data_IF_185444029878
#
_entry.id   IF_185444029878
#
_cell.length_a   1.000
_cell.length_b   1.000
_cell.length_c   1.000
_cell.angle_alpha   90.00
_cell.angle_beta   90.00
_cell.angle_gamma   90.00
#
_symmetry.space_group_name_H-M   'P 1'
#
loop_
_entity.id
_entity.type
_entity.pdbx_description
1 polymer ?
#
# COMPACT_ATOMS: atom_id res chain seq x y z
N UNK A 1 -4.52 -5.16 8.22
CA UNK A 1 -3.11 -5.02 8.90
C UNK A 1 -3.79 -4.86 10.42
N UNK A 2 -3.15 -5.24 11.43
CA UNK A 2 -3.79 -5.64 12.56
C UNK A 2 -3.15 -4.34 13.44
N UNK A 3 -1.97 -3.71 13.11
CA UNK A 3 -1.54 -2.57 14.00
C UNK A 3 -1.28 -0.96 12.74
N UNK A 4 -1.85 -0.38 13.30
CA UNK A 4 -1.42 0.95 12.25
C UNK A 4 0.02 1.48 12.16
N UNK A 5 0.80 1.69 11.53
CA UNK A 5 2.30 2.09 11.69
C UNK A 5 2.82 2.69 10.65
N UNK A 6 3.47 4.05 10.64
CA UNK A 6 3.95 4.49 9.39
C UNK A 6 5.08 4.00 8.94
N UNK A 7 5.33 3.48 7.97
CA UNK A 7 6.81 2.36 7.63
C UNK A 7 7.12 3.53 6.33
N UNK A 8 8.80 3.60 5.81
CA UNK A 8 8.77 4.10 5.02
C UNK A 8 9.10 2.66 3.92
N UNK A 9 8.61 3.41 3.17
CA UNK A 9 8.78 2.52 1.36
C UNK A 9 9.67 2.64 0.47
N UNK A 10 9.65 1.95 -0.78
CA UNK A 10 10.27 2.55 -2.14
C UNK A 10 8.92 1.59 -3.13
N UNK A 11 7.69 2.91 -3.40
CA UNK A 11 6.86 2.47 -4.15
C UNK A 11 6.71 2.88 -5.77
N UNK A 12 6.65 1.63 -6.56
CA UNK A 12 6.91 1.85 -7.87
C UNK A 12 4.77 1.76 -8.10
N UNK A 13 5.16 2.08 -9.15
CA UNK A 13 3.51 2.56 -9.84
C UNK A 13 3.77 2.04 -11.29
N UNK A 14 3.21 0.27 -12.18
CA UNK A 14 3.66 -0.04 -12.66
C UNK A 14 1.95 -0.84 -13.26
N UNK A 15 1.52 -1.20 -14.47
CA UNK A 15 0.14 -1.87 -14.73
C UNK A 15 -0.84 -1.75 -14.06
N UNK A 16 -1.23 -0.42 -13.73
CA UNK A 16 -2.15 0.17 -13.18
C UNK A 16 -2.05 -1.15 -11.51
N UNK A 17 -0.96 -1.31 -10.91
CA UNK A 17 -0.96 -1.96 -9.63
C UNK A 17 0.14 -0.93 -8.59
N UNK A 18 0.01 -0.74 -7.71
CA UNK A 18 0.79 0.03 -6.29
C UNK A 18 1.54 -1.25 -5.89
N UNK A 19 2.90 -1.21 -6.23
CA UNK A 19 3.80 -2.01 -5.54
C UNK A 19 4.81 -1.64 -4.76
N UNK A 20 5.06 -1.98 -3.66
CA UNK A 20 6.06 -1.58 -2.02
C UNK A 20 7.27 -2.32 -1.88
N UNK A 21 8.05 -1.79 -1.36
CA UNK A 21 9.26 -2.83 -1.79
C UNK A 21 9.85 -1.81 0.12
N UNK A 22 10.62 -2.77 0.93
CA UNK A 22 11.65 -2.54 2.02
C UNK A 22 12.46 -1.32 1.59
N UNK A 23 13.16 -2.00 0.45
CA UNK A 23 14.74 -1.24 -0.20
C UNK A 23 14.64 -1.01 -1.19
N UNK A 24 14.95 -0.50 -2.02
CA UNK A 24 15.20 0.02 -3.87
C UNK A 24 15.87 -0.92 -4.32
N UNK A 25 16.88 -1.85 -3.89
CA UNK A 25 17.38 -3.05 -4.47
C UNK A 25 16.87 -4.47 -4.16
N UNK A 26 15.31 -4.45 -3.38
CA UNK A 26 14.60 -5.72 -3.20
C UNK A 26 13.97 -6.61 -4.57
N UNK A 27 14.16 -7.49 -4.74
CA UNK A 27 13.66 -8.31 -6.04
C UNK A 27 12.23 -8.65 -5.69
N UNK A 28 11.78 -8.75 -4.63
CA UNK A 28 10.27 -9.07 -4.13
C UNK A 28 9.60 -8.20 -3.18
N UNK A 29 8.11 -7.36 -3.64
CA UNK A 29 7.50 -6.71 -3.32
C UNK A 29 7.08 -7.03 -1.86
N UNK A 30 7.15 -5.89 -0.94
CA UNK A 30 6.58 -6.05 0.30
C UNK A 30 5.17 -6.04 0.76
N UNK A 31 4.47 -5.71 -0.63
CA UNK A 31 3.16 -5.60 -0.74
C UNK A 31 2.43 -5.36 -2.23
N UNK A 32 1.34 -5.33 -2.86
CA UNK A 32 0.83 -5.49 -4.25
C UNK A 32 -0.76 -4.76 -3.54
N UNK A 33 -0.92 -3.78 -4.27
CA UNK A 33 -2.36 -3.00 -4.61
C UNK A 33 -2.76 -2.84 -6.08
N UNK A 34 -3.01 -3.74 -6.46
CA UNK A 34 -4.49 -3.63 -7.68
C UNK A 34 -5.17 -2.13 -7.58
N UNK A 35 -5.22 -1.52 -8.40
CA UNK A 35 -5.75 -0.21 -8.61
C UNK A 35 -7.21 -0.15 -8.96
N UNK A 36 -7.36 -1.45 -9.94
CA UNK A 36 -8.84 -1.50 -9.82
C UNK A 36 -9.96 -1.32 -9.16
N UNK A 37 -10.95 -0.09 -9.55
CA UNK A 37 -11.92 0.87 -8.71
C UNK A 37 -11.39 1.42 -7.26
N UNK A 38 -10.18 1.64 -7.62
CA UNK A 38 -9.34 2.76 -6.57
C UNK A 38 -9.60 3.96 -7.04
N UNK A 39 -9.85 4.98 -5.80
CA UNK A 39 -9.64 6.15 -6.10
C UNK A 39 -8.90 6.72 -5.07
N UNK A 40 -8.42 7.79 -4.93
CA UNK A 40 -7.74 8.57 -4.38
C UNK A 40 -8.41 10.29 -3.25
N UNK A 41 -8.26 9.80 -2.35
CA UNK A 41 -8.73 11.84 -1.60
C UNK A 41 -7.20 12.11 -0.94
N UNK A 42 -7.32 13.33 -0.51
CA UNK A 42 -6.74 13.81 0.19
C UNK A 42 -7.18 13.64 1.70
N UNK A 43 -6.40 13.65 2.28
CA UNK A 43 -6.41 13.22 4.02
C UNK A 43 -5.63 14.33 5.09
N UNK A 44 -6.13 14.74 5.70
CA UNK A 44 -4.88 15.03 7.06
C UNK A 44 -4.72 14.33 7.71
N UNK A 45 -3.43 13.96 8.67
CA UNK A 45 -2.93 13.12 9.63
C UNK A 45 -2.19 14.67 10.80
N UNK A 46 -2.32 14.03 11.72
CA UNK A 46 -2.11 14.80 12.97
C UNK A 46 -0.88 15.08 12.60
N UNK A 47 0.43 13.87 12.56
CA UNK A 47 1.68 14.38 12.45
C UNK A 47 2.52 14.01 11.05
N UNK A 48 1.99 13.85 10.08
CA UNK A 48 2.23 14.10 9.01
C UNK A 48 1.49 14.86 7.80
N UNK A 49 2.45 15.64 7.04
CA UNK A 49 1.92 16.36 6.20
C UNK A 49 1.52 15.62 4.46
N UNK A 50 1.25 16.19 3.61
CA UNK A 50 0.75 16.10 2.61
C UNK A 50 0.10 14.49 2.23
N UNK A 51 -0.46 13.98 3.30
CA UNK A 51 -1.53 13.24 3.49
C UNK A 51 -2.47 12.69 1.77
N UNK A 52 -2.68 11.30 1.41
CA UNK A 52 -3.67 10.81 0.72
C UNK A 52 -3.99 9.17 1.23
N UNK A 53 -5.09 8.95 1.05
CA UNK A 53 -5.50 7.68 1.05
C UNK A 53 -5.97 7.46 -0.20
N UNK A 54 -5.94 6.02 -0.69
CA UNK A 54 -6.57 5.00 -1.26
C UNK A 54 -7.37 4.24 -0.54
N UNK A 55 -8.57 4.46 -1.40
CA UNK A 55 -9.94 3.87 -0.87
C UNK A 55 -10.55 3.28 -1.99
N UNK A 56 -11.78 2.01 -1.81
CA UNK A 56 -12.36 1.49 -2.84
C UNK A 56 -13.81 2.57 -3.38
N UNK A 57 -14.26 2.38 -4.40
CA UNK A 57 -15.09 3.36 -4.84
C UNK A 57 -16.06 2.11 -4.27
N UNK A 58 -17.22 2.90 -3.76
CA UNK A 58 -18.48 2.09 -3.23
C UNK A 58 -18.62 1.12 -1.97
N UNK A 59 -18.87 -0.22 -2.05
CA UNK A 59 -19.17 -0.74 -1.10
C UNK A 59 -17.73 -1.93 -1.25
N UNK A 60 -16.92 -2.22 -1.80
CA UNK A 60 -16.06 -3.19 -2.17
C UNK A 60 -14.53 -2.79 -1.40
N UNK A 61 -14.01 -3.53 -1.03
CA UNK A 61 -12.84 -3.74 -0.11
C UNK A 61 -11.70 -3.46 -1.26
N UNK A 62 -10.46 -3.22 -1.12
CA UNK A 62 -9.73 -2.94 -1.47
C UNK A 62 -8.56 -4.18 -1.49
N UNK A 63 -8.54 -4.91 -2.97
CA UNK A 63 -7.60 -5.88 -2.53
C UNK A 63 -6.03 -5.41 -2.48
N UNK A 64 -5.37 -6.41 -1.67
CA UNK A 64 -4.25 -6.17 -1.36
C UNK A 64 -3.79 -7.29 -0.82
N UNK A 65 -2.35 -7.57 -1.18
CA UNK A 65 -1.21 -8.99 -0.37
C UNK A 65 0.25 -8.20 0.40
N UNK A 66 0.45 -8.55 1.53
CA UNK A 66 1.82 -8.38 1.89
C UNK A 66 2.19 -9.22 3.07
N UNK A 67 3.55 -9.19 2.46
CA UNK A 67 4.34 -10.48 3.36
C UNK A 67 5.16 -9.62 4.53
N UNK A 68 5.26 -10.65 5.55
CA UNK A 68 5.83 -10.31 6.52
C UNK A 68 7.32 -9.84 6.48
N UNK A 69 8.27 -10.00 8.07
CA UNK A 69 9.34 -10.13 7.80
C UNK A 69 10.30 -11.36 6.75
N UNK A 70 9.69 -11.84 7.05
CA UNK A 70 10.08 -13.37 6.65
C UNK A 70 9.86 -14.02 5.12
N UNK A 71 8.94 -12.56 4.84
CA UNK A 71 8.52 -12.36 3.48
C UNK A 71 7.30 -13.56 3.08
N UNK A 72 6.86 -14.13 4.25
CA UNK A 72 5.09 -15.00 4.00
C UNK A 72 4.23 -14.03 3.83
N UNK A 73 3.61 -14.74 2.90
CA UNK A 73 2.40 -13.49 2.63
C UNK A 73 1.62 -13.67 3.86
N UNK A 74 1.05 -12.64 4.71
CA UNK A 74 -0.37 -12.26 5.29
C UNK A 74 -1.57 -12.50 5.21
N UNK A 75 -2.52 -12.39 5.67
CA UNK A 75 -3.86 -12.04 5.52
C UNK A 75 -4.34 -10.99 6.28
#
# INVERSE_FOLDING_TARGET
>A
GRYKSWKRRWFILNDNCLYYFEYTTDKEPRGIIPLENIQVREVQDRNKPHCFELYAAGSEFIKACKTDSEGKVVE
#
